data_IF_992399032329
#
_entry.id   IF_992399032329
#
_cell.length_a   1.000
_cell.length_b   1.000
_cell.length_c   1.000
_cell.angle_alpha   90.00
_cell.angle_beta   90.00
_cell.angle_gamma   90.00
#
_symmetry.space_group_name_H-M   'P 1'
#
loop_
_entity.id
_entity.type
_entity.pdbx_description
1 polymer ?
#
# COMPACT_ATOMS: atom_id res chain seq x y z
N UNK A 1 9.09 -38.35 -53.99
CA UNK A 1 7.56 -38.98 -53.06
C UNK A 1 6.53 -38.31 -53.20
N UNK A 2 5.64 -38.09 -53.98
CA UNK A 2 4.36 -38.44 -54.42
C UNK A 2 3.61 -39.14 -53.02
N UNK A 3 2.68 -38.92 -52.28
CA UNK A 3 1.29 -38.72 -52.84
C UNK A 3 0.49 -38.15 -52.12
N UNK A 4 -0.47 -37.10 -52.26
CA UNK A 4 -2.41 -37.32 -52.73
C UNK A 4 -3.03 -36.94 -51.09
N UNK A 5 -3.78 -36.33 -51.06
CA UNK A 5 -4.98 -35.99 -51.50
C UNK A 5 -6.31 -36.46 -50.92
N UNK A 6 -7.18 -36.22 -49.77
CA UNK A 6 -8.50 -36.59 -49.80
C UNK A 6 -9.33 -35.48 -49.28
N UNK A 7 -10.41 -34.63 -50.11
CA UNK A 7 -11.45 -33.59 -49.83
C UNK A 7 -12.60 -34.62 -49.53
N UNK A 8 -13.53 -34.10 -48.57
CA UNK A 8 -15.15 -34.68 -48.48
C UNK A 8 -15.89 -33.18 -48.08
N UNK A 9 -16.72 -32.80 -49.22
CA UNK A 9 -18.16 -31.87 -48.82
C UNK A 9 -19.19 -32.45 -48.60
N UNK A 10 -19.89 -32.04 -48.74
CA UNK A 10 -21.31 -31.55 -48.41
C UNK A 10 -22.18 -32.21 -47.23
N UNK A 11 -23.46 -31.98 -46.59
CA UNK A 11 -24.23 -31.22 -47.10
C UNK A 11 -25.00 -30.12 -46.40
N UNK A 12 -25.86 -29.34 -47.34
CA UNK A 12 -27.50 -28.23 -47.21
C UNK A 12 -28.22 -29.07 -46.50
N UNK A 13 -28.87 -28.27 -45.46
CA UNK A 13 -30.47 -28.28 -45.54
C UNK A 13 -30.71 -27.04 -45.76
N UNK A 14 -32.14 -26.81 -46.50
CA UNK A 14 -32.66 -25.21 -46.21
C UNK A 14 -34.14 -25.39 -46.16
N UNK A 15 -34.54 -24.09 -45.82
CA UNK A 15 -36.20 -23.40 -45.71
C UNK A 15 -36.58 -22.44 -45.43
N UNK A 16 -36.43 -21.18 -45.41
CA UNK A 16 -37.98 -20.35 -46.29
C UNK A 16 -38.82 -20.22 -44.73
N UNK A 17 -39.37 -19.17 -44.26
CA UNK A 17 -39.69 -18.36 -45.12
C UNK A 17 -41.58 -18.21 -44.80
N UNK A 18 -42.16 -16.88 -44.69
CA UNK A 18 -43.57 -17.01 -44.67
C UNK A 18 -44.57 -17.29 -43.08
N UNK A 19 -44.82 -16.05 -42.54
CA UNK A 19 -46.13 -15.36 -42.76
C UNK A 19 -46.22 -13.88 -41.79
N UNK A 20 -46.52 -12.88 -42.67
CA UNK A 20 -47.46 -11.68 -41.96
C UNK A 20 -49.12 -11.74 -41.40
N UNK A 21 -50.25 -11.32 -40.17
CA UNK A 21 -51.26 -10.88 -40.63
C UNK A 21 -51.64 -10.57 -38.84
N UNK A 22 -51.82 -10.13 -38.57
CA UNK A 22 -52.99 -9.14 -38.45
C UNK A 22 -53.17 -8.33 -37.40
N UNK A 23 -53.42 -6.53 -37.21
CA UNK A 23 -53.83 -6.42 -36.12
C UNK A 23 -55.56 -6.35 -35.59
N UNK A 24 -56.37 -6.48 -34.35
CA UNK A 24 -57.55 -5.68 -34.56
C UNK A 24 -57.21 -4.16 -33.54
N UNK A 25 -58.19 -3.00 -34.22
CA UNK A 25 -58.38 -1.84 -33.17
C UNK A 25 -59.67 -2.34 -32.69
N UNK A 26 -59.80 -2.04 -30.97
CA UNK A 26 -60.88 -1.39 -30.74
C UNK A 26 -60.53 0.18 -29.46
N UNK A 27 -61.05 1.05 -30.25
CA UNK A 27 -61.13 2.07 -29.66
C UNK A 27 -61.45 1.90 -27.96
N UNK A 28 -60.70 3.71 -27.22
CA UNK A 28 -61.72 4.42 -26.77
C UNK A 28 -61.34 4.13 -25.36
N UNK A 29 -60.54 5.77 -25.14
CA UNK A 29 -61.34 6.56 -23.85
C UNK A 29 -60.49 6.66 -22.76
N UNK A 30 -59.30 7.32 -22.19
CA UNK A 30 -59.57 8.21 -21.15
C UNK A 30 -58.54 8.55 -20.88
N UNK A 31 -58.17 10.07 -20.89
CA UNK A 31 -56.86 10.65 -20.58
C UNK A 31 -56.75 10.90 -19.04
N UNK A 32 -55.98 10.07 -18.29
CA UNK A 32 -55.15 11.37 -17.54
C UNK A 32 -53.62 11.41 -17.50
N UNK A 33 -53.29 12.76 -17.24
CA UNK A 33 -52.00 13.03 -16.55
C UNK A 33 -50.27 12.61 -17.10
N UNK A 34 -49.85 13.57 -17.47
CA UNK A 34 -48.78 13.18 -17.45
C UNK A 34 -47.76 13.07 -15.88
N UNK A 35 -47.73 11.97 -15.16
CA UNK A 35 -46.48 11.95 -13.93
C UNK A 35 -45.42 11.31 -14.38
N UNK A 36 -44.61 11.75 -14.87
CA UNK A 36 -43.10 10.48 -14.94
C UNK A 36 -43.00 10.44 -13.26
N UNK A 37 -43.15 9.04 -13.49
CA UNK A 37 -43.04 8.09 -12.76
C UNK A 37 -41.03 8.12 -12.35
N UNK A 38 -40.79 8.48 -11.27
CA UNK A 38 -39.48 8.11 -11.21
C UNK A 38 -39.84 6.47 -10.54
N UNK A 39 -39.66 5.34 -11.27
CA UNK A 39 -39.38 3.90 -11.03
C UNK A 39 -38.36 3.92 -10.26
N UNK A 40 -38.23 4.35 -9.30
CA UNK A 40 -37.16 3.74 -8.28
C UNK A 40 -37.64 2.06 -7.87
N UNK A 41 -36.85 1.56 -8.81
CA UNK A 41 -36.88 -0.10 -8.66
C UNK A 41 -36.71 -0.34 -7.15
N UNK A 42 -36.92 -0.65 -6.45
CA UNK A 42 -37.54 -1.13 -4.90
C UNK A 42 -36.93 -3.03 -5.27
N UNK A 43 -35.46 -2.99 -5.05
CA UNK A 43 -35.05 -4.20 -5.64
C UNK A 43 -35.25 -5.04 -3.75
N UNK A 44 -36.39 -6.41 -4.31
CA UNK A 44 -36.37 -6.89 -3.64
C UNK A 44 -35.52 -7.37 -2.40
N UNK A 45 -35.09 -6.48 -1.12
CA UNK A 45 -33.54 -7.03 -0.39
C UNK A 45 -33.59 -8.49 -0.39
N UNK A 46 -34.42 -8.90 0.12
CA UNK A 46 -34.42 -10.34 0.84
C UNK A 46 -33.79 -11.51 0.39
N UNK A 47 -33.72 -11.39 -1.18
CA UNK A 47 -33.02 -12.56 -1.84
C UNK A 47 -31.97 -12.25 -3.42
N UNK A 48 -31.78 -11.27 -3.30
CA UNK A 48 -31.31 -10.84 -4.55
C UNK A 48 -29.64 -11.44 -4.14
N UNK A 49 -29.29 -12.57 -5.47
CA UNK A 49 -27.88 -12.92 -5.56
C UNK A 49 -27.36 -12.49 -6.76
N UNK A 50 -26.10 -11.57 -7.15
CA UNK A 50 -25.51 -10.91 -7.45
C UNK A 50 -25.38 -12.04 -9.16
N UNK A 51 -25.18 -11.86 -10.53
CA UNK A 51 -24.83 -12.70 -11.40
C UNK A 51 -23.82 -12.51 -11.92
N UNK A 52 -23.37 -10.99 -12.03
CA UNK A 52 -21.84 -10.22 -12.40
C UNK A 52 -21.36 -10.15 -11.58
N UNK A 53 -19.86 -9.61 -11.89
CA UNK A 53 -19.23 -8.80 -11.60
C UNK A 53 -19.96 -7.39 -10.93
N UNK A 54 -20.62 -6.50 -12.24
CA UNK A 54 -21.11 -5.55 -11.88
C UNK A 54 -22.26 -5.40 -11.10
N UNK A 55 -23.25 -6.72 -10.76
CA UNK A 55 -24.30 -6.84 -10.00
C UNK A 55 -23.95 -6.87 -8.38
N UNK A 56 -22.99 -7.70 -8.74
CA UNK A 56 -22.08 -7.46 -7.14
C UNK A 56 -21.46 -6.53 -6.55
N UNK A 57 -20.75 -5.26 -7.68
CA UNK A 57 -20.19 -3.78 -7.25
C UNK A 57 -21.58 -3.21 -6.31
N UNK A 58 -22.71 -2.83 -7.36
CA UNK A 58 -23.86 -2.23 -7.13
C UNK A 58 -24.78 -2.65 -5.99
N UNK A 59 -25.04 -4.45 -5.62
CA UNK A 59 -25.56 -4.65 -4.27
C UNK A 59 -24.35 -4.44 -3.09
N UNK A 60 -23.04 -3.99 -3.35
CA UNK A 60 -21.71 -3.51 -1.97
C UNK A 60 -21.92 -1.82 -1.79
N UNK A 61 -22.50 -1.31 -3.05
CA UNK A 61 -22.25 0.03 -2.87
C UNK A 61 -23.79 0.81 -2.83
N UNK A 62 -24.74 -0.16 -2.81
CA UNK A 62 -26.18 0.17 -1.88
C UNK A 62 -26.12 -0.18 -0.45
N UNK A 63 -25.65 -0.96 -0.11
CA UNK A 63 -25.55 -1.60 1.17
C UNK A 63 -25.35 -0.74 2.04
N UNK A 64 -26.43 -0.76 3.36
CA UNK A 64 -26.48 -0.04 4.38
C UNK A 64 -26.54 -0.88 5.64
N UNK A 65 -26.50 -2.19 5.60
CA UNK A 65 -26.39 -3.45 6.82
C UNK A 65 -26.30 -4.66 6.10
N UNK A 66 -26.25 -5.30 7.29
CA UNK A 66 -25.34 -6.37 7.13
C UNK A 66 -25.76 -7.98 6.28
N UNK A 67 -27.36 -7.47 6.19
CA UNK A 67 -27.95 -8.46 5.32
C UNK A 67 -27.81 -8.53 3.86
N UNK A 68 -26.75 -7.47 3.28
CA UNK A 68 -26.34 -7.67 1.94
C UNK A 68 -24.94 -8.37 1.91
N UNK A 69 -24.26 -8.60 3.24
CA UNK A 69 -23.31 -9.27 3.72
C UNK A 69 -23.56 -10.57 3.55
N UNK A 70 -24.49 -11.31 3.31
CA UNK A 70 -24.91 -13.03 3.17
C UNK A 70 -24.67 -13.45 2.27
N UNK A 71 -24.29 -13.25 0.88
CA UNK A 71 -24.02 -13.33 -0.45
C UNK A 71 -22.23 -13.76 -0.17
N UNK A 72 -21.81 -12.47 0.08
CA UNK A 72 -20.44 -12.39 0.36
C UNK A 72 -19.50 -13.22 1.36
N UNK A 73 -20.22 -13.51 2.59
CA UNK A 73 -19.96 -14.02 3.47
C UNK A 73 -20.01 -15.69 3.05
N UNK A 74 -21.53 -15.73 2.76
CA UNK A 74 -21.53 -17.22 1.81
C UNK A 74 -20.57 -17.78 0.82
N UNK A 75 -19.88 -16.80 -0.10
CA UNK A 75 -18.98 -17.44 -0.77
C UNK A 75 -17.63 -17.76 -0.25
N UNK A 76 -17.43 -16.77 0.60
CA UNK A 76 -15.98 -16.43 1.17
C UNK A 76 -15.58 -17.93 2.06
N UNK A 77 -16.61 -18.01 2.89
CA UNK A 77 -16.42 -19.44 4.43
C UNK A 77 -16.79 -20.85 3.04
N UNK A 78 -17.75 -20.65 1.81
CA UNK A 78 -17.82 -21.48 1.20
C UNK A 78 -16.58 -22.13 0.68
N UNK A 79 -15.43 -21.18 -0.29
CA UNK A 79 -14.26 -21.51 -0.51
C UNK A 79 -13.04 -22.00 1.15
N UNK A 80 -13.06 -21.13 2.07
CA UNK A 80 -12.71 -21.97 3.49
C UNK A 80 -12.57 -22.84 3.74
N UNK A 81 -14.34 -23.73 3.65
CA UNK A 81 -14.59 -24.79 3.98
C UNK A 81 -13.88 -25.85 2.95
N UNK A 82 -14.01 -25.23 1.61
CA UNK A 82 -13.68 -26.09 0.39
C UNK A 82 -12.03 -26.63 0.88
N UNK A 83 -11.54 -25.35 0.66
CA UNK A 83 -10.30 -25.57 1.10
C UNK A 83 -9.54 -26.89 2.16
N UNK A 84 -10.32 -26.22 3.08
CA UNK A 84 -10.04 -27.33 4.18
C UNK A 84 -10.28 -28.79 3.69
N UNK A 85 -11.49 -28.92 3.22
CA UNK A 85 -11.64 -30.32 2.77
C UNK A 85 -11.04 -30.60 2.02
N UNK A 86 -10.41 -29.84 0.85
CA UNK A 86 -9.36 -30.89 -0.50
C UNK A 86 -8.12 -30.73 0.27
N UNK A 87 -7.55 -30.21 1.50
CA UNK A 87 -6.55 -30.18 2.16
C UNK A 87 -5.50 -29.30 1.07
N UNK A 88 -6.03 -28.16 0.26
CA UNK A 88 -5.17 -26.71 -0.50
C UNK A 88 -5.56 -25.72 0.72
N UNK A 89 -4.55 -24.93 0.17
CA UNK A 89 -4.12 -23.56 0.84
C UNK A 89 -5.55 -22.60 0.16
N UNK A 90 -5.91 -21.99 1.62
CA UNK A 90 -7.12 -21.23 0.85
C UNK A 90 -5.66 -19.86 -0.19
N UNK A 91 -6.73 -19.63 -1.01
CA UNK A 91 -6.00 -18.02 -1.80
C UNK A 91 -5.76 -16.94 -1.14
N UNK A 92 -6.52 -16.92 -0.16
CA UNK A 92 -6.36 -15.26 0.55
C UNK A 92 -6.76 -15.81 1.83
N UNK A 93 -6.20 -14.83 2.55
CA UNK A 93 -6.18 -14.70 4.28
C UNK A 93 -6.55 -13.24 4.80
N UNK A 94 -7.64 -13.10 4.24
CA UNK A 94 -8.55 -12.07 5.36
C UNK A 94 -8.35 -12.19 6.76
N UNK A 95 -7.78 -11.02 7.39
CA UNK A 95 -7.66 -11.34 8.83
C UNK A 95 -8.80 -9.89 9.20
N UNK A 96 -9.27 -10.22 10.32
CA UNK A 96 -10.50 -9.23 11.09
C UNK A 96 -11.95 -9.26 10.35
N UNK A 97 -12.59 -8.39 10.83
CA UNK A 97 -14.30 -8.37 10.61
C UNK A 97 -14.45 -7.42 8.92
N UNK A 98 -14.26 -7.75 8.02
CA UNK A 98 -14.64 -7.27 6.46
C UNK A 98 -16.39 -6.54 6.82
N UNK A 99 -16.46 -5.21 6.83
CA UNK A 99 -17.69 -4.46 6.60
C UNK A 99 -18.06 -4.57 5.31
N UNK A 100 -19.51 -3.69 5.15
CA UNK A 100 -20.00 -3.56 3.80
C UNK A 100 -19.35 -2.51 2.81
N UNK A 101 -18.40 -1.37 3.42
CA UNK A 101 -17.80 -0.47 3.00
C UNK A 101 -15.98 -1.07 2.41
N UNK A 102 -15.76 -1.64 3.39
CA UNK A 102 -14.30 -2.49 3.01
C UNK A 102 -14.85 -3.68 1.71
N UNK A 103 -15.80 -4.55 1.63
CA UNK A 103 -16.07 -5.25 0.13
C UNK A 103 -16.37 -4.52 -0.67
N UNK A 104 -16.91 -3.11 -0.52
CA UNK A 104 -17.80 -2.47 -1.48
C UNK A 104 -15.95 -2.36 -2.21
N UNK A 105 -15.33 -1.40 -1.70
CA UNK A 105 -14.12 -0.72 -2.08
C UNK A 105 -12.93 -1.76 -2.47
N UNK A 106 -12.75 -3.04 -2.06
CA UNK A 106 -12.13 -4.20 -2.88
C UNK A 106 -12.27 -4.66 -4.32
N UNK A 107 -13.90 -4.71 -4.11
CA UNK A 107 -14.46 -4.69 -5.44
C UNK A 107 -14.78 -4.33 -6.45
N UNK A 108 -14.64 -2.95 -6.09
CA UNK A 108 -14.56 -1.47 -7.02
C UNK A 108 -13.05 -1.47 -7.48
N UNK A 109 -12.00 -1.39 -6.50
CA UNK A 109 -10.52 -1.52 -6.99
C UNK A 109 -10.16 -2.88 -7.87
N UNK A 110 -10.80 -3.57 -7.74
CA UNK A 110 -10.73 -5.10 -9.06
C UNK A 110 -10.95 -4.69 -9.91
N UNK A 111 -12.71 -4.18 -10.13
CA UNK A 111 -13.39 -3.70 -11.59
C UNK A 111 -12.27 -2.14 -12.15
N UNK A 112 -11.77 -1.36 -11.40
CA UNK A 112 -11.07 -0.49 -12.18
C UNK A 112 -9.75 -0.85 -12.25
N UNK A 113 -8.89 -2.01 -11.86
CA UNK A 113 -7.70 -2.83 -12.26
C UNK A 113 -7.62 -3.46 -13.36
N UNK A 114 -8.96 -3.76 -13.13
CA UNK A 114 -9.31 -5.29 -14.51
C UNK A 114 -11.06 -4.98 -14.59
N UNK A 115 -11.25 -4.26 -16.02
CA UNK A 115 -12.82 -3.87 -16.36
C UNK A 115 -13.04 -5.08 -16.66
N UNK A 116 -12.87 -5.88 -17.13
CA UNK A 116 -13.02 -7.18 -17.58
C UNK A 116 -14.04 -8.23 -16.46
N UNK A 117 -13.64 -7.63 -15.39
CA UNK A 117 -14.49 -8.44 -14.21
C UNK A 117 -15.43 -7.92 -14.27
N UNK A 118 -15.89 -7.26 -14.98
CA UNK A 118 -17.49 -6.89 -14.58
C UNK A 118 -18.52 -7.53 -15.33
N UNK A 119 -18.07 -8.17 -16.26
CA UNK A 119 -18.61 -9.20 -16.98
C UNK A 119 -18.83 -10.96 -16.05
N UNK A 120 -17.80 -10.50 -15.30
CA UNK A 120 -17.47 -12.60 -14.65
C UNK A 120 -18.47 -12.90 -13.79
N UNK A 121 -18.94 -14.05 -13.75
CA UNK A 121 -19.75 -13.99 -12.35
C UNK A 121 -19.02 -13.49 -11.38
N UNK A 122 -19.86 -13.11 -10.46
CA UNK A 122 -19.95 -12.37 -9.17
C UNK A 122 -19.03 -12.92 -7.90
N UNK A 123 -18.65 -14.54 -7.93
CA UNK A 123 -18.12 -15.15 -7.19
C UNK A 123 -16.51 -15.14 -7.45
N UNK A 124 -16.42 -14.65 -9.27
CA UNK A 124 -15.21 -14.93 -9.49
C UNK A 124 -14.22 -13.15 -9.17
N UNK A 125 -15.08 -12.43 -9.51
CA UNK A 125 -14.62 -10.60 -8.99
C UNK A 125 -14.59 -11.03 -8.02
N UNK A 126 -15.39 -10.78 -6.71
CA UNK A 126 -15.42 -11.21 -5.66
C UNK A 126 -14.16 -12.20 -4.93
N UNK A 127 -13.79 -13.15 -5.69
CA UNK A 127 -12.20 -13.78 -5.33
C UNK A 127 -11.24 -13.46 -5.82
N UNK A 128 -11.54 -12.72 -6.58
CA UNK A 128 -10.46 -11.57 -7.59
C UNK A 128 -9.80 -10.86 -6.66
N UNK A 129 -11.12 -10.26 -6.26
CA UNK A 129 -10.45 -8.96 -5.14
C UNK A 129 -10.12 -9.36 -3.54
N UNK A 130 -10.55 -10.57 -3.24
CA UNK A 130 -9.71 -10.78 -1.76
C UNK A 130 -8.48 -11.61 -2.55
N UNK A 131 -8.00 -12.28 -3.45
CA UNK A 131 -6.88 -12.86 -3.80
C UNK A 131 -5.72 -11.22 -4.05
N UNK A 132 -5.92 -10.41 -4.33
CA UNK A 132 -5.90 -8.94 -4.54
C UNK A 132 -5.38 -8.33 -3.59
N UNK A 133 -6.28 -8.14 -2.64
CA UNK A 133 -6.13 -7.61 -1.78
C UNK A 133 -5.91 -7.86 -0.23
N UNK A 134 -5.80 -9.38 -0.29
CA UNK A 134 -5.32 -10.70 1.27
C UNK A 134 -4.85 -11.48 0.54
N UNK A 135 -3.49 -11.45 -0.14
CA UNK A 135 -2.76 -13.10 -0.21
C UNK A 135 -2.27 -13.36 0.98
N UNK A 136 -2.29 -14.79 0.75
CA UNK A 136 -2.45 -15.54 2.20
C UNK A 136 -0.77 -15.77 2.58
N UNK A 137 0.11 -15.19 1.26
CA UNK A 137 1.78 -14.99 1.92
C UNK A 137 1.95 -14.20 2.68
N UNK A 138 0.99 -13.49 2.79
CA UNK A 138 1.06 -12.19 4.17
C UNK A 138 0.87 -12.65 5.61
N UNK A 139 1.29 -13.90 5.83
CA UNK A 139 1.29 -14.40 7.27
C UNK A 139 2.51 -13.26 8.19
N UNK A 140 2.14 -12.70 9.20
CA UNK A 140 2.59 -11.89 10.10
C UNK A 140 4.31 -12.74 11.12
N UNK A 141 3.86 -14.56 10.47
CA UNK A 141 5.15 -15.20 11.12
C UNK A 141 6.12 -15.23 9.99
N UNK A 142 5.93 -15.22 8.71
CA UNK A 142 6.45 -16.04 7.47
C UNK A 142 7.11 -14.41 7.16
N UNK A 143 8.14 -14.43 7.68
CA UNK A 143 9.36 -13.67 7.03
C UNK A 143 9.74 -14.05 5.91
N UNK A 144 9.66 -14.20 5.10
CA UNK A 144 10.52 -14.30 3.75
C UNK A 144 11.99 -13.33 3.88
N UNK A 145 12.57 -13.96 4.57
CA UNK A 145 14.29 -13.36 4.73
C UNK A 145 14.77 -12.85 3.40
N UNK A 146 14.10 -13.92 2.15
CA UNK A 146 14.23 -13.39 0.69
C UNK A 146 13.56 -11.93 0.00
N UNK A 147 12.72 -11.75 1.04
CA UNK A 147 12.05 -10.47 0.40
C UNK A 147 12.87 -9.15 0.67
N UNK A 148 14.29 -9.15 1.62
CA UNK A 148 14.82 -8.38 2.18
C UNK A 148 15.87 -7.56 0.94
N UNK A 149 16.28 -6.58 0.43
CA UNK A 149 16.50 -6.01 -0.84
C UNK A 149 17.44 -5.01 -0.07
N UNK A 150 19.27 -4.90 -0.27
CA UNK A 150 19.93 -4.18 0.42
C UNK A 150 19.38 -2.98 -0.62
N UNK A 151 19.49 -1.72 0.27
CA UNK A 151 19.40 -0.40 0.01
C UNK A 151 20.34 0.01 -0.40
N UNK A 152 20.96 0.52 -1.67
CA UNK A 152 22.43 1.48 -1.33
C UNK A 152 22.04 2.62 -0.69
N UNK A 153 23.39 2.69 0.10
CA UNK A 153 23.57 3.47 0.97
C UNK A 153 23.34 5.21 0.89
N UNK A 154 23.72 5.32 -0.65
CA UNK A 154 23.70 6.45 -1.17
C UNK A 154 22.48 7.31 -1.28
N UNK A 155 21.46 6.07 -1.54
CA UNK A 155 19.76 6.41 -1.57
C UNK A 155 19.35 7.12 -0.37
N UNK A 156 19.62 5.84 1.24
CA UNK A 156 19.30 6.49 1.98
C UNK A 156 19.89 7.32 3.01
N UNK A 157 21.03 8.00 2.43
CA UNK A 157 21.99 9.28 2.98
C UNK A 157 21.15 10.58 2.06
N UNK A 158 20.85 10.31 0.59
CA UNK A 158 19.93 11.24 -0.33
C UNK A 158 18.27 11.36 0.26
N UNK A 159 17.52 10.70 0.94
CA UNK A 159 16.69 10.53 1.69
C UNK A 159 16.49 11.64 2.99
N UNK A 160 17.65 11.37 3.95
CA UNK A 160 17.46 12.13 5.14
C UNK A 160 18.71 13.20 5.06
N UNK A 161 19.57 13.72 4.20
CA UNK A 161 20.05 14.56 3.70
C UNK A 161 18.91 15.79 4.03
N UNK A 162 17.71 16.06 2.97
CA UNK A 162 16.76 16.80 3.11
C UNK A 162 15.64 16.72 4.09
N UNK A 163 15.65 17.49 4.94
CA UNK A 163 14.38 17.23 5.95
C UNK A 163 13.08 17.47 5.20
N UNK A 164 13.24 18.01 4.43
CA UNK A 164 12.19 19.28 3.49
C UNK A 164 11.21 17.73 2.69
N UNK A 165 11.37 16.85 2.76
CA UNK A 165 10.96 15.49 1.64
C UNK A 165 10.49 14.47 2.57
N UNK A 166 10.34 14.74 3.67
CA UNK A 166 9.51 13.71 4.64
C UNK A 166 8.35 14.48 6.21
N UNK A 167 7.70 13.66 5.98
CA UNK A 167 6.43 14.49 7.14
C UNK A 167 7.63 13.23 8.51
N UNK A 168 7.06 13.86 9.69
CA UNK A 168 7.70 12.94 10.93
C UNK A 168 6.87 12.19 11.79
N UNK A 169 6.14 10.95 11.86
CA UNK A 169 5.25 10.39 12.57
C UNK A 169 5.83 9.77 13.95
N UNK A 170 5.63 9.70 14.94
CA UNK A 170 5.86 9.07 16.36
C UNK A 170 7.03 9.72 16.66
N UNK A 171 7.89 9.36 17.75
CA UNK A 171 9.08 10.01 18.38
C UNK A 171 10.24 10.33 17.44
N UNK A 172 10.48 11.97 17.05
CA UNK A 172 11.76 12.21 16.48
C UNK A 172 12.96 11.85 16.99
N UNK A 173 12.95 11.68 18.08
CA UNK A 173 14.25 10.89 18.82
C UNK A 173 14.54 9.87 18.98
N UNK A 174 13.24 8.47 18.44
CA UNK A 174 14.07 7.10 18.27
C UNK A 174 15.57 7.34 17.72
N UNK A 175 16.01 6.09 18.26
CA UNK A 175 17.43 5.48 17.58
C UNK A 175 17.35 5.07 15.99
N UNK A 176 18.00 4.95 15.29
CA UNK A 176 17.85 4.96 13.83
C UNK A 176 17.76 3.34 13.73
N UNK A 177 18.22 2.48 14.71
CA UNK A 177 17.60 0.84 14.85
C UNK A 177 16.16 1.33 14.96
N UNK A 178 15.17 2.09 15.66
CA UNK A 178 13.88 2.08 15.71
C UNK A 178 13.74 3.62 14.62
N UNK A 179 14.09 3.68 13.55
CA UNK A 179 13.70 4.82 12.53
C UNK A 179 13.32 3.79 11.38
N UNK A 180 12.21 3.72 11.01
CA UNK A 180 11.05 3.41 9.52
C UNK A 180 11.26 4.50 8.34
N UNK A 181 11.77 4.11 7.63
CA UNK A 181 11.37 5.24 6.37
C UNK A 181 10.45 4.65 5.32
N UNK A 182 9.30 5.23 5.30
CA UNK A 182 8.40 4.88 4.17
C UNK A 182 7.80 5.49 3.19
N UNK A 183 8.03 5.05 1.41
CA UNK A 183 7.74 5.48 0.63
C UNK A 183 5.98 5.00 0.86
N UNK A 184 5.43 6.02 0.64
CA UNK A 184 3.99 6.37 0.70
C UNK A 184 3.75 7.03 -0.43
N UNK A 185 2.52 6.65 -1.06
CA UNK A 185 1.71 7.15 -2.01
C UNK A 185 -0.12 7.77 -1.27
N UNK A 186 -0.41 8.64 -1.02
CA UNK A 186 -1.76 8.96 -0.79
C UNK A 186 -3.09 8.39 -1.57
N UNK A 187 -2.73 7.88 -2.58
CA UNK A 187 -3.92 7.38 -3.16
C UNK A 187 -3.74 6.12 -3.46
N UNK A 188 -2.55 5.20 -2.24
CA UNK A 188 -2.22 3.76 -2.89
C UNK A 188 -3.37 3.20 -1.67
N UNK A 189 -4.02 1.85 -2.50
CA UNK A 189 -5.10 1.21 -1.24
C UNK A 189 -4.11 0.42 0.12
N UNK A 190 -3.18 -0.07 -0.62
CA UNK A 190 -2.24 -1.07 0.26
C UNK A 190 -1.60 -0.35 1.51
N UNK A 191 -1.46 1.39 0.80
CA UNK A 191 -0.78 2.25 2.17
C UNK A 191 -1.82 2.73 2.71
N UNK A 192 -3.06 2.65 2.60
CA UNK A 192 -4.08 2.89 3.62
C UNK A 192 -4.27 1.70 4.93
N UNK A 193 -4.35 0.67 4.07
CA UNK A 193 -4.41 -0.58 4.94
C UNK A 193 -2.80 -0.75 6.04
N UNK A 194 -1.86 -0.21 5.30
CA UNK A 194 -0.51 0.20 6.32
C UNK A 194 -0.58 0.77 7.15
N UNK A 195 -0.95 2.11 7.76
CA UNK A 195 -1.49 3.19 8.12
C UNK A 195 -2.07 2.80 9.26
N UNK A 196 -2.64 2.21 9.61
CA UNK A 196 -3.01 1.98 10.80
C UNK A 196 -1.80 1.20 11.70
N UNK A 197 -0.72 0.21 11.33
CA UNK A 197 0.08 -0.73 11.97
C UNK A 197 1.32 0.53 12.16
N UNK A 198 1.47 1.58 11.35
CA UNK A 198 2.41 3.03 11.81
C UNK A 198 2.21 3.81 12.95
N UNK A 199 0.50 3.58 13.19
CA UNK A 199 0.04 4.54 14.21
C UNK A 199 0.16 3.76 15.31
N UNK A 200 0.28 2.24 15.16
CA UNK A 200 0.32 1.64 16.55
C UNK A 200 1.96 1.68 16.95
N UNK A 201 2.80 1.81 15.68
CA UNK A 201 4.05 1.78 16.29
C UNK A 201 4.11 3.24 16.71
N UNK A 202 3.60 4.54 16.08
CA UNK A 202 4.05 5.81 16.56
C UNK A 202 3.46 5.68 18.34
N UNK A 203 1.96 5.07 18.20
CA UNK A 203 1.65 5.26 19.32
C UNK A 203 2.89 4.08 20.97
N UNK A 204 3.60 3.42 20.42
CA UNK A 204 4.40 3.06 21.37
C UNK A 204 5.60 3.78 22.02
N UNK A 205 5.64 4.82 21.30
CA UNK A 205 6.55 6.11 21.46
C UNK A 205 8.06 5.76 21.87
N UNK A 206 8.57 4.75 20.75
CA UNK A 206 9.63 4.47 21.00
C UNK A 206 10.22 4.56 19.17
N UNK A 207 9.62 4.84 18.40
CA UNK A 207 9.75 5.22 17.17
C UNK A 207 9.34 6.19 16.12
N UNK A 208 10.13 6.09 15.55
CA UNK A 208 10.65 7.80 14.46
C UNK A 208 9.91 7.11 13.37
N UNK A 209 8.77 7.63 12.41
CA UNK A 209 8.45 7.12 11.53
C UNK A 209 8.27 8.41 10.27
N UNK A 210 9.54 8.18 9.25
CA UNK A 210 9.94 9.38 8.06
C UNK A 210 8.97 9.24 7.29
N UNK A 211 7.96 9.49 6.74
CA UNK A 211 6.58 9.37 5.72
C UNK A 211 7.48 10.12 4.23
N UNK A 212 7.87 9.54 3.48
CA UNK A 212 8.37 9.88 2.35
C UNK A 212 6.91 9.62 0.66
N UNK A 213 6.36 11.17 0.69
CA UNK A 213 5.13 11.02 -0.03
C UNK A 213 6.13 10.67 -1.47
N UNK A 214 5.27 9.94 -2.69
CA UNK A 214 5.51 9.74 -3.87
C UNK A 214 4.28 9.50 -4.68
N UNK A 215 4.56 9.80 -6.16
CA UNK A 215 3.36 9.81 -6.68
C UNK A 215 3.78 8.73 -7.74
N UNK A 216 3.12 7.46 -7.56
CA UNK A 216 3.36 6.16 -8.20
C UNK A 216 2.49 5.94 -8.53
N UNK A 217 1.25 6.60 -7.92
CA UNK A 217 -0.63 5.30 -8.23
C UNK A 217 -1.44 6.57 -9.31
N UNK A 218 -1.64 7.53 -8.69
CA UNK A 218 -2.05 8.54 -9.75
C UNK A 218 -1.30 10.11 -9.42
N UNK A 219 -1.50 10.35 -10.85
CA UNK A 219 -0.66 12.18 -11.16
C UNK A 219 -1.49 13.16 -9.87
N UNK A 220 -2.75 13.16 -9.15
CA UNK A 220 -2.96 13.67 -8.24
C UNK A 220 -2.19 13.56 -7.02
N UNK A 221 -1.87 12.37 -6.35
CA UNK A 221 -1.02 12.26 -5.28
C UNK A 221 0.26 13.01 -5.26
N UNK A 222 0.91 13.73 -6.00
CA UNK A 222 1.96 14.66 -6.43
C UNK A 222 1.23 16.05 -5.42
N UNK A 223 0.23 16.53 -5.62
CA UNK A 223 -0.68 17.57 -5.36
C UNK A 223 -0.93 17.82 -3.94
N UNK A 224 -1.74 16.56 -3.71
CA UNK A 224 -1.73 16.13 -2.27
C UNK A 224 -0.42 16.02 -1.22
N UNK A 225 0.09 15.58 -1.56
CA UNK A 225 1.40 15.45 -0.87
C UNK A 225 2.52 16.71 -0.91
N UNK A 226 2.32 17.57 -1.64
CA UNK A 226 3.37 18.70 -1.99
C UNK A 226 2.57 19.67 -0.69
N UNK A 227 1.45 19.85 -0.84
CA UNK A 227 0.30 20.97 0.43
C UNK A 227 1.13 19.88 1.64
N UNK A 228 0.76 18.39 1.78
CA UNK A 228 1.01 18.04 3.18
C UNK A 228 2.37 18.19 3.31
N UNK A 229 4.11 18.10 2.57
CA UNK A 229 4.79 18.41 2.78
C UNK A 229 5.35 19.94 3.29
N UNK A 230 4.62 20.97 2.73
CA UNK A 230 4.31 22.44 2.43
C UNK A 230 4.32 22.81 4.35
N UNK A 231 2.57 21.94 4.31
CA UNK A 231 2.24 22.41 5.88
C UNK A 231 3.23 22.13 7.41
N UNK A 232 4.41 21.02 6.84
CA UNK A 232 4.78 19.93 7.78
C UNK A 232 6.04 21.01 8.96
N UNK A 233 5.99 22.40 8.63
CA UNK A 233 6.78 23.64 9.02
C UNK A 233 6.15 24.09 10.19
N UNK A 234 5.09 24.94 9.58
CA UNK A 234 4.76 25.86 9.76
C UNK A 234 2.95 25.38 10.64
N UNK A 235 2.51 23.83 10.19
CA UNK A 235 1.49 23.34 10.44
C UNK A 235 1.41 22.25 10.59
N UNK A 236 2.53 21.16 11.91
CA UNK A 236 2.90 20.19 10.89
C UNK A 236 1.32 19.13 11.68
N UNK A 237 0.73 19.55 12.67
CA UNK A 237 -0.47 18.75 13.27
C UNK A 237 -1.13 18.87 12.11
N UNK A 238 -1.39 19.40 10.88
CA UNK A 238 -2.10 19.59 10.05
C UNK A 238 -1.57 18.92 8.86
N UNK A 239 -0.33 19.03 8.31
CA UNK A 239 0.31 18.01 7.63
C UNK A 239 0.06 16.61 7.85
N UNK A 240 0.14 16.27 9.06
CA UNK A 240 -0.13 14.85 9.72
C UNK A 240 -1.61 14.39 9.37
N UNK A 241 -2.14 14.96 9.78
CA UNK A 241 -3.36 15.14 9.49
C UNK A 241 -4.34 14.62 8.47
N UNK A 242 -3.82 15.48 7.11
CA UNK A 242 -3.57 14.81 6.03
C UNK A 242 -3.03 13.60 5.83
N UNK A 243 -1.94 12.94 5.94
CA UNK A 243 -1.89 11.52 6.32
C UNK A 243 -2.21 10.50 6.94
N UNK A 244 -2.94 11.15 8.36
CA UNK A 244 -3.64 9.83 9.27
C UNK A 244 -4.99 10.35 8.34
N UNK A 245 -5.68 11.64 7.82
CA UNK A 245 -7.16 11.18 7.78
C UNK A 245 -7.36 11.87 5.97
N UNK A 246 -6.20 11.01 5.25
CA UNK A 246 -6.20 10.91 3.78
C UNK A 246 -7.69 10.17 3.48
N UNK A 247 -8.47 10.67 2.29
CA UNK A 247 -9.86 10.43 2.11
C UNK A 247 -9.56 8.96 1.31
N UNK A 248 -10.76 7.81 1.78
CA UNK A 248 -10.76 6.94 1.17
C UNK A 248 -11.24 6.35 -0.23
N UNK A 249 -11.34 7.94 -1.08
CA UNK A 249 -11.69 8.09 -2.49
C UNK A 249 -10.23 8.79 -2.86
N UNK A 250 -10.17 9.57 -4.05
CA UNK A 250 -9.39 10.27 -4.77
C UNK A 250 -8.53 11.35 -3.63
N UNK A 251 -7.52 11.26 -3.35
CA UNK A 251 -6.64 11.98 -2.26
C UNK A 251 -5.94 13.41 -3.35
N UNK A 252 -6.72 13.75 -3.64
CA UNK A 252 -5.83 15.32 -4.35
C UNK A 252 -5.54 16.55 -3.65
N UNK A 253 -5.33 17.61 -4.41
CA UNK A 253 -4.52 18.94 -4.15
C UNK A 253 -6.00 19.63 -3.51
N UNK A 254 -7.08 19.42 -4.46
CA UNK A 254 -8.34 20.28 -3.58
C UNK A 254 -8.79 19.53 -2.65
N UNK A 255 -9.04 18.57 -1.93
CA UNK A 255 -8.80 17.62 -0.91
C UNK A 255 -7.75 18.55 -0.06
N UNK A 256 -6.72 18.24 -0.02
CA UNK A 256 -5.39 19.20 0.86
C UNK A 256 -5.41 20.61 1.28
N UNK A 257 -6.10 21.44 -0.10
CA UNK A 257 -6.36 22.76 0.31
C UNK A 257 -7.18 23.13 0.88
N UNK A 258 -8.63 22.34 0.73
CA UNK A 258 -9.96 22.57 1.84
C UNK A 258 -9.76 21.95 2.98
N UNK A 259 -8.96 21.15 3.64
CA UNK A 259 -8.25 20.99 4.88
C UNK A 259 -7.58 22.11 5.41
N UNK A 260 -6.82 22.65 4.90
CA UNK A 260 -5.83 24.00 5.31
C UNK A 260 -7.21 24.75 5.19
N UNK A 261 -8.09 25.78 4.34
CA UNK A 261 -9.10 26.53 4.56
C UNK A 261 -9.85 26.20 6.06
N UNK A 262 -10.25 25.27 6.14
CA UNK A 262 -11.08 25.17 6.93
C UNK A 262 -10.66 24.92 8.32
N UNK A 263 -9.07 25.26 8.57
CA UNK A 263 -8.06 24.95 9.33
C UNK A 263 -7.39 26.54 9.39
N UNK A 264 -7.71 27.19 8.77
CA UNK A 264 -7.90 28.70 8.35
C UNK A 264 -7.09 29.40 8.16
N UNK A 265 -5.70 28.52 7.42
CA UNK A 265 -5.06 28.96 6.40
C UNK A 265 -5.82 29.38 5.03
N UNK A 266 -5.65 30.82 4.67
CA UNK A 266 -5.68 31.05 3.04
C UNK A 266 -5.48 30.77 2.00
N UNK A 267 -6.00 30.87 0.97
CA UNK A 267 -5.01 29.90 -0.48
C UNK A 267 -3.87 30.74 -0.91
N UNK A 268 -4.07 32.12 -0.58
CA UNK A 268 -2.73 32.79 -0.83
C UNK A 268 -1.78 32.39 -0.16
N UNK A 269 -1.87 32.16 1.43
CA UNK A 269 -0.76 31.59 1.87
C UNK A 269 -0.07 30.43 1.99
N UNK A 270 -1.31 29.01 1.73
CA UNK A 270 -0.80 27.77 1.59
C UNK A 270 -0.32 27.93 -0.23
N UNK A 271 -0.64 28.49 -1.03
CA UNK A 271 0.54 28.39 -2.30
C UNK A 271 1.76 29.31 -2.40
N UNK A 272 2.01 30.25 -1.51
CA UNK A 272 3.12 30.50 -0.82
C UNK A 272 3.95 29.57 0.19
N UNK A 273 3.13 28.92 1.23
CA UNK A 273 4.02 27.92 1.45
C UNK A 273 4.29 26.81 0.80
N UNK A 274 3.52 26.32 -0.06
CA UNK A 274 4.11 25.35 -1.47
C UNK A 274 5.41 25.71 -2.05
N UNK A 275 4.96 26.62 -2.88
CA UNK A 275 6.21 27.29 -3.60
C UNK A 275 7.78 27.51 -2.53
N UNK A 276 7.53 27.81 -1.31
CA UNK A 276 8.52 28.30 -0.30
C UNK A 276 9.00 26.84 0.32
N UNK A 277 8.23 25.82 0.41
CA UNK A 277 8.91 24.38 0.58
C UNK A 277 9.37 23.74 -0.29
N UNK A 278 8.77 24.38 -1.49
CA UNK A 278 9.49 23.36 -3.22
C UNK A 278 8.53 21.94 -3.08
N UNK A 279 7.59 22.03 -2.79
CA UNK A 279 6.54 20.76 -2.14
C UNK A 279 6.56 19.99 -3.28
N UNK A 280 6.66 20.30 -4.38
CA UNK A 280 6.24 19.33 -5.85
C UNK A 280 7.65 18.78 -6.34
N UNK A 281 8.67 19.75 -6.02
CA UNK A 281 9.99 18.84 -6.33
C UNK A 281 10.42 18.21 -5.43
N UNK A 282 9.98 18.12 -3.75
CA UNK A 282 10.32 17.36 -3.35
C UNK A 282 9.89 15.72 -2.99
N UNK A 283 8.38 16.19 -4.03
CA UNK A 283 7.56 14.66 -4.33
C UNK A 283 8.32 14.19 -5.58
N UNK A 284 9.05 14.51 -6.19
CA UNK A 284 9.46 14.68 -7.20
C UNK A 284 10.40 13.53 -7.15
N UNK A 285 11.76 14.10 -6.36
CA UNK A 285 13.37 13.87 -6.05
C UNK A 285 12.54 12.56 -5.15
N UNK A 286 11.37 12.35 -3.93
CA UNK A 286 11.09 11.20 -3.46
C UNK A 286 11.07 9.80 -4.37
N UNK A 287 10.23 10.22 -5.41
CA UNK A 287 9.34 9.58 -6.17
C UNK A 287 10.95 8.62 -7.47
N UNK A 288 11.99 9.92 -7.61
CA UNK A 288 13.03 9.63 -7.89
C UNK A 288 13.68 8.27 -7.02
N UNK A 289 13.88 8.53 -5.78
CA UNK A 289 14.32 7.55 -4.89
C UNK A 289 13.79 6.91 -4.77
N UNK A 290 12.44 6.44 -4.77
CA UNK A 290 12.11 5.00 -4.67
C UNK A 290 12.06 4.61 -5.70
N UNK A 291 11.88 4.58 -7.09
CA UNK A 291 12.35 4.18 -8.38
C UNK A 291 13.57 3.33 -8.14
N UNK A 292 14.74 4.63 -7.84
CA UNK A 292 16.17 3.75 -7.57
C UNK A 292 16.36 2.89 -6.69
N UNK A 293 15.73 2.65 -5.40
CA UNK A 293 15.52 1.45 -4.84
C UNK A 293 15.32 0.02 -5.07
N UNK A 294 14.82 0.30 -6.51
CA UNK A 294 13.94 -1.21 -7.24
C UNK A 294 12.84 -1.45 -6.21
N UNK A 295 12.31 -0.50 -5.23
CA UNK A 295 10.71 -1.03 -5.14
C UNK A 295 9.69 -1.19 -5.89
N UNK A 296 9.06 -1.85 -5.76
CA UNK A 296 7.85 -3.06 -6.92
C UNK A 296 6.43 -2.42 -6.84
N UNK A 297 6.24 -1.57 -6.08
CA UNK A 297 4.83 -0.63 -5.16
C UNK A 297 5.37 0.07 -4.18
N UNK A 298 4.09 0.42 -3.79
CA UNK A 298 3.33 1.55 -2.51
C UNK A 298 2.76 0.41 -1.81
N UNK A 299 3.03 0.48 -0.15
CA UNK A 299 4.00 0.83 0.48
C UNK A 299 5.05 0.00 0.37
N UNK A 300 6.34 0.72 0.25
CA UNK A 300 7.40 0.41 0.59
C UNK A 300 8.41 0.98 1.75
N UNK A 301 9.43 0.21 2.39
CA UNK A 301 9.61 1.05 4.00
C UNK A 301 11.65 0.39 4.23
N UNK A 302 12.05 1.06 4.21
CA UNK A 302 13.28 0.78 5.25
C UNK A 302 13.56 0.63 6.26
N UNK A 303 14.40 -0.43 6.93
CA UNK A 303 14.77 -0.30 8.28
C UNK A 303 16.11 -0.57 8.17
N UNK A 304 17.18 0.11 9.00
CA UNK A 304 18.57 0.12 8.75
C UNK A 304 18.83 0.20 6.78
N UNK A 305 19.80 -0.97 6.67
CA UNK A 305 19.65 -0.78 5.13
C UNK A 305 19.10 -2.33 4.19
N UNK A 306 17.80 -2.33 4.39
CA UNK A 306 17.00 -2.98 3.86
C UNK A 306 15.86 -2.92 3.54
N UNK A 307 15.76 -2.82 2.18
CA UNK A 307 14.26 -2.54 1.59
C UNK A 307 13.11 -3.38 1.63
N UNK A 308 11.77 -3.32 2.29
CA UNK A 308 10.53 -3.81 2.29
C UNK A 308 9.99 -3.08 1.51
N UNK A 309 9.02 -4.07 0.24
CA UNK A 309 8.11 -3.76 -0.23
C UNK A 309 6.49 -4.63 0.01
N UNK A 310 5.69 -3.69 0.20
CA UNK A 310 4.16 -4.20 1.07
C UNK A 310 4.48 -3.35 2.28
N UNK A 311 2.91 -3.82 3.02
CA UNK A 311 2.83 -3.72 4.67
C UNK A 311 3.12 -4.75 5.08
N UNK A 312 3.66 -4.34 6.49
CA UNK A 312 3.65 -5.17 7.61
C UNK A 312 3.12 -5.17 8.49
N UNK A 313 2.75 -6.06 9.79
CA UNK A 313 1.92 -5.99 10.91
C UNK A 313 3.26 -5.00 11.79
N UNK A 314 2.51 -3.98 12.79
CA UNK A 314 3.48 -3.58 13.72
C UNK A 314 4.41 -4.63 14.44
N UNK A 315 3.65 -5.29 14.80
CA UNK A 315 4.41 -6.42 15.71
C UNK A 315 5.83 -7.44 14.84
N UNK A 316 5.33 -7.35 13.50
CA UNK A 316 6.69 -7.34 12.58
C UNK A 316 7.67 -7.14 12.50
N UNK A 317 7.30 -5.76 12.71
CA UNK A 317 8.24 -4.38 12.28
C UNK A 317 9.40 -4.20 13.42
N UNK A 318 8.28 -4.40 14.32
CA UNK A 318 9.25 -4.37 15.81
C UNK A 318 10.16 -5.58 15.98
N UNK A 319 9.70 -7.41 15.23
CA UNK A 319 10.53 -8.33 15.93
C UNK A 319 11.85 -8.24 14.45
N UNK A 320 11.63 -7.21 12.87
CA UNK A 320 12.60 -7.41 12.14
C UNK A 320 13.80 -5.85 13.14
N UNK A 321 13.29 -5.28 13.70
CA UNK A 321 14.32 -4.12 14.09
C UNK A 321 14.96 -4.73 15.14
N UNK A 322 14.14 -5.57 15.87
CA UNK A 322 15.24 -6.22 17.20
C UNK A 322 15.91 -7.56 16.65
N UNK A 323 15.92 -7.62 15.54
CA UNK A 323 16.92 -8.80 14.64
C UNK A 323 18.36 -7.81 14.53
N UNK A 324 18.41 -6.98 14.28
CA UNK A 324 19.05 -5.77 14.16
C UNK A 324 20.31 -4.94 15.24
N UNK A 325 19.04 -5.02 16.32
CA UNK A 325 20.09 -4.71 17.84
C UNK A 325 20.59 -5.84 17.85
N UNK A 326 20.22 -7.07 17.53
CA UNK A 326 21.02 -8.61 17.85
C UNK A 326 22.50 -8.72 17.39
N UNK A 327 22.33 -8.39 16.07
CA UNK A 327 23.95 -8.62 14.95
C UNK A 327 25.02 -7.23 15.61
N UNK A 328 24.91 -5.60 16.27
CA UNK A 328 25.48 -4.83 16.40
C UNK A 328 26.55 -5.34 17.35
N UNK A 329 26.02 -6.30 18.64
CA UNK A 329 26.83 -7.01 19.70
C UNK A 329 27.91 -7.87 19.71
N UNK A 330 27.72 -8.45 18.12
CA UNK A 330 28.88 -9.19 17.70
C UNK A 330 30.31 -8.67 17.29
N UNK A 331 30.63 -7.87 18.01
CA UNK A 331 32.29 -7.21 17.74
C UNK A 331 32.78 -8.46 17.74
N UNK A 332 33.78 -8.40 16.57
CA UNK A 332 34.46 -9.35 15.75
C UNK A 332 35.45 -9.56 17.27
N UNK A 333 35.89 -10.90 17.32
CA UNK A 333 36.33 -11.39 18.38
C UNK A 333 38.08 -10.73 17.68
N UNK A 334 38.77 -9.26 18.66
CA UNK A 334 40.30 -8.97 18.02
C UNK A 334 41.05 -10.02 17.88
N UNK A 335 41.63 -10.41 16.62
CA UNK A 335 42.03 -11.24 16.26
C UNK A 335 43.46 -11.15 16.52
N UNK A 336 43.82 -12.44 18.07
CA UNK A 336 45.15 -12.63 18.65
C UNK A 336 46.05 -12.50 17.59
N UNK A 337 46.91 -11.42 17.62
CA UNK A 337 48.11 -11.75 17.47
C UNK A 337 48.78 -12.37 18.56
N UNK A 338 49.31 -13.38 18.22
CA UNK A 338 50.75 -14.08 18.91
C UNK A 338 51.33 -13.56 20.13
N UNK A 339 51.51 -14.88 21.00
CA UNK A 339 52.35 -14.93 22.47
C UNK A 339 53.78 -15.29 21.65
N UNK A 340 54.66 -14.66 21.99
CA UNK A 340 55.50 -14.46 21.85
C UNK A 340 56.49 -15.11 23.39
N UNK A 341 56.72 -16.15 23.47
CA UNK A 341 57.27 -16.12 25.03
C UNK A 341 58.29 -15.45 25.69
N UNK A 342 58.32 -14.97 27.07
CA UNK A 342 59.30 -14.72 27.67
C UNK A 342 60.52 -14.93 27.48
N UNK A 343 61.12 -14.14 27.59
CA UNK A 343 62.92 -14.68 27.92
C UNK A 343 62.55 -14.30 29.67
N UNK A 344 62.93 -14.70 30.41
CA UNK A 344 63.62 -14.63 32.12
C UNK A 344 64.87 -14.15 31.96
N UNK A 345 65.78 -12.86 32.59
CA UNK A 345 66.51 -13.05 33.53
C UNK A 345 66.80 -11.48 33.61
N UNK A 346 67.40 -11.27 35.31
CA UNK A 346 68.43 -10.38 35.95
C UNK A 346 68.10 -8.85 35.96
N UNK A 347 68.07 -8.99 37.04
CA UNK A 347 68.49 -7.68 37.71
C UNK A 347 69.57 -7.00 37.71
N UNK A 348 69.74 -5.64 37.96
CA UNK A 348 71.02 -4.99 38.04
C UNK A 348 71.00 -3.49 37.79
N UNK A 349 71.16 -2.54 38.92
CA UNK A 349 72.07 -1.52 39.16
C UNK A 349 71.92 -0.20 37.98
N UNK A 350 71.19 0.92 38.75
CA UNK A 350 71.87 2.23 38.90
C UNK A 350 73.28 2.50 38.11
N UNK A 351 73.40 3.81 37.57
CA UNK A 351 74.15 4.91 37.92
C UNK A 351 73.37 5.86 36.88
N UNK A 352 73.68 7.44 37.12
CA UNK A 352 73.95 8.55 36.63
C UNK A 352 75.18 8.57 36.01
N UNK A 353 74.83 9.78 34.84
CA UNK A 353 75.44 11.27 34.65
C UNK A 353 75.14 11.77 33.34
N UNK A 354 75.11 13.23 33.62
CA UNK A 354 75.90 14.04 32.96
C UNK A 354 75.23 14.24 30.97
N UNK A 355 74.79 15.40 31.13
CA UNK A 355 74.89 15.63 29.78
C UNK A 355 76.23 16.48 29.60
N UNK A 356 76.32 16.78 28.23
CA UNK A 356 76.65 18.20 27.99
C UNK A 356 76.36 18.31 25.89
N UNK A 357 75.36 19.99 26.00
CA UNK A 357 75.86 20.87 24.76
C UNK A 357 76.08 20.30 23.10
N UNK A 358 75.15 21.05 22.37
CA UNK A 358 75.62 22.06 21.16
C UNK A 358 76.76 22.31 20.86
N UNK A 359 77.24 22.54 19.59
CA UNK A 359 76.29 23.42 19.10
C UNK A 359 75.86 23.58 17.34
N UNK A 360 75.12 24.08 16.70
CA UNK A 360 74.87 24.67 15.74
C UNK A 360 75.93 24.38 14.22
N UNK A 361 75.21 23.69 12.80
CA UNK A 361 75.55 24.07 11.67
C UNK A 361 74.57 24.23 11.23
#
# INVERSE_FOLDING_TARGET
MKHTLVASALLCLSAQSVLAQQVPDTSAGTSPSVQAATETAQVDEANYMPQTGEDLADLLRGCTGTECLAYTSGVISGIAAFARLAEVDSPFCATGQLDAFDLSRIVDQSLESTPGLADYPAPYLLLTAFAQSYPCDASPEDFDEAALSPVDQEIVEALVEDDRTMVVYGDPEAPEARTIRVFHDPNCSHCATFRPELAELAAMGSWKIEIYPVSVVAEDSAGFAAVALALKTDYPELAMSLYRDTPAGRADMAYAVRRAEEAGIGQTELFGLVTRASGYEAVKRNTELFLKTGAKGTPSFIIGQTLHTGGLSAAAIQKLADSFEGEEDVALPDGGKGADPAPAEDEGETATETAPQRPDQ
#
